data_IF_936319911060
#
_entry.id   IF_936319911060
#
_cell.length_a   1.000
_cell.length_b   1.000
_cell.length_c   1.000
_cell.angle_alpha   90.00
_cell.angle_beta   90.00
_cell.angle_gamma   90.00
#
_symmetry.space_group_name_H-M   'P 1'
#
loop_
_entity.id
_entity.type
_entity.pdbx_description
1 polymer ?
#
# COMPACT_ATOMS: atom_id res chain seq x y z
N UNK A 1 5.98 -16.15 -3.71
CA UNK A 1 4.60 -15.57 -4.52
C UNK A 1 5.16 -15.38 -6.02
N UNK A 2 4.75 -15.97 -7.09
CA UNK A 2 5.07 -15.37 -8.62
C UNK A 2 4.95 -13.97 -8.65
N UNK A 3 6.00 -13.50 -9.19
CA UNK A 3 6.14 -12.36 -9.97
C UNK A 3 4.98 -11.46 -10.49
N UNK A 4 4.24 -12.45 -11.39
CA UNK A 4 3.36 -12.12 -12.13
C UNK A 4 1.74 -11.92 -11.14
N UNK A 5 1.89 -12.56 -10.00
CA UNK A 5 0.44 -12.60 -8.77
C UNK A 5 0.90 -11.10 -8.13
N UNK A 6 2.11 -10.89 -7.84
CA UNK A 6 2.65 -9.30 -7.30
C UNK A 6 1.88 -7.75 -8.23
N UNK A 7 2.31 -8.57 -9.49
CA UNK A 7 2.19 -7.34 -10.54
C UNK A 7 1.01 -7.13 -10.88
N UNK A 8 -0.31 -8.15 -11.08
CA UNK A 8 -1.55 -8.18 -11.31
C UNK A 8 -2.58 -7.57 -9.66
N UNK A 9 -1.98 -7.76 -8.76
CA UNK A 9 -2.43 -6.99 -7.27
C UNK A 9 -1.75 -6.13 -6.84
N UNK A 10 -0.96 -5.09 -7.65
CA UNK A 10 -0.31 -4.09 -7.85
C UNK A 10 -0.87 -3.01 -8.35
N UNK A 11 -1.17 -3.63 -9.41
CA UNK A 11 -2.41 -2.61 -10.66
C UNK A 11 -3.19 -2.81 -10.35
N UNK A 12 -4.34 -3.75 -9.86
CA UNK A 12 -5.59 -3.65 -9.27
C UNK A 12 -5.38 -2.29 -8.17
N UNK A 13 -4.53 -2.45 -7.13
CA UNK A 13 -4.80 -1.36 -6.54
C UNK A 13 -4.42 -0.18 -6.47
N UNK A 14 -3.58 0.73 -7.59
CA UNK A 14 -3.68 1.29 -8.24
C UNK A 14 -4.49 1.80 -8.77
N UNK A 15 -5.37 0.68 -9.74
CA UNK A 15 -6.82 0.89 -10.47
C UNK A 15 -7.47 1.60 -9.15
N UNK A 16 -8.33 0.77 -8.00
CA UNK A 16 -9.27 1.07 -6.75
C UNK A 16 -8.37 2.56 -6.39
N UNK A 17 -6.90 2.86 -5.86
CA UNK A 17 -7.25 3.88 -5.83
C UNK A 17 -7.08 5.51 -6.79
N UNK A 18 -6.93 5.24 -7.82
CA UNK A 18 -6.90 5.98 -9.26
C UNK A 18 -8.69 6.71 -9.08
N UNK A 19 -9.56 5.50 -8.82
CA UNK A 19 -11.02 5.57 -8.70
C UNK A 19 -11.26 6.45 -7.96
N UNK A 20 -10.89 6.73 -6.72
CA UNK A 20 -11.40 7.07 -5.70
C UNK A 20 -11.95 6.11 -4.14
N UNK A 21 -12.22 4.69 -4.89
CA UNK A 21 -12.22 3.29 -3.97
C UNK A 21 -11.43 3.12 -3.12
N UNK A 22 -10.50 3.79 -2.44
CA UNK A 22 -9.50 3.82 -2.05
C UNK A 22 -9.67 2.85 -0.42
N UNK A 23 -11.32 2.95 0.15
CA UNK A 23 -11.44 2.52 1.45
C UNK A 23 -11.14 0.70 1.22
N UNK A 24 -12.19 0.74 0.15
CA UNK A 24 -12.17 -0.65 -0.22
C UNK A 24 -11.02 -1.25 -0.73
N UNK A 25 -9.60 -0.81 -0.88
CA UNK A 25 -8.46 -1.33 -1.09
C UNK A 25 -7.55 -1.61 0.32
N UNK A 26 -7.89 -1.02 1.26
CA UNK A 26 -7.90 -1.24 2.65
C UNK A 26 -7.04 -2.71 2.80
N UNK A 27 -8.48 -3.35 3.24
CA UNK A 27 -7.65 -4.96 3.62
C UNK A 27 -6.45 -5.93 2.57
N UNK A 28 -6.84 -5.29 1.24
CA UNK A 28 -6.01 -6.13 0.38
C UNK A 28 -4.65 -5.51 0.61
N UNK A 29 -4.33 -3.87 0.66
CA UNK A 29 -3.06 -3.17 1.23
C UNK A 29 -2.35 -3.84 2.31
N UNK A 30 -3.03 -3.96 3.55
CA UNK A 30 -2.76 -4.59 4.64
C UNK A 30 -1.89 -6.25 4.15
N UNK A 31 -2.98 -6.74 3.43
CA UNK A 31 -2.23 -8.32 3.17
C UNK A 31 -0.76 -7.65 2.23
N UNK A 32 -0.88 -7.32 1.00
CA UNK A 32 0.00 -7.20 0.23
C UNK A 32 1.27 -6.14 0.83
N UNK A 33 1.28 -5.28 1.61
CA UNK A 33 2.51 -5.09 2.63
C UNK A 33 2.86 -5.89 3.33
N UNK A 34 2.25 -6.51 3.89
CA UNK A 34 2.55 -7.90 4.91
C UNK A 34 3.45 -8.64 4.04
N UNK A 35 3.14 -9.57 2.63
CA UNK A 35 3.46 -10.35 1.91
C UNK A 35 4.73 -9.83 1.53
N UNK A 36 4.69 -8.45 0.84
CA UNK A 36 5.47 -7.55 -0.31
C UNK A 36 6.47 -6.50 0.23
N UNK A 37 7.07 -6.07 -0.95
CA UNK A 37 7.89 -4.83 -0.11
C UNK A 37 7.15 -3.95 -0.21
N UNK A 38 7.21 -2.67 1.12
CA UNK A 38 6.19 -1.26 1.44
C UNK A 38 6.26 -0.53 0.24
N UNK A 39 7.63 -0.57 -0.67
CA UNK A 39 8.00 0.34 -1.57
C UNK A 39 7.01 0.62 -2.77
N UNK A 40 6.38 -0.35 -3.10
CA UNK A 40 5.86 -0.15 -4.15
C UNK A 40 4.47 0.53 -4.11
N UNK A 41 3.97 -0.09 -2.14
CA UNK A 41 3.20 1.60 -2.24
C UNK A 41 2.96 3.03 -1.64
N UNK A 42 4.27 3.17 -1.56
CA UNK A 42 5.11 4.63 -2.19
C UNK A 42 4.67 5.20 -3.49
N UNK A 43 5.40 4.49 -4.41
CA UNK A 43 5.47 4.61 -5.70
C UNK A 43 3.43 4.46 -6.11
N UNK A 44 3.13 3.89 -5.72
CA UNK A 44 1.32 3.96 -6.22
C UNK A 44 0.90 5.45 -5.72
N UNK A 45 0.96 5.60 -4.19
CA UNK A 45 0.85 6.86 -3.56
C UNK A 45 1.15 8.50 -4.69
N UNK A 46 2.42 7.92 -4.76
CA UNK A 46 2.98 9.55 -5.34
C UNK A 46 2.83 9.25 -6.53
N UNK A 47 2.32 8.38 -7.47
CA UNK A 47 1.83 8.82 -8.83
C UNK A 47 0.42 9.16 -8.83
N UNK A 48 -0.57 8.67 -7.95
CA UNK A 48 -1.77 8.62 -7.83
C UNK A 48 -2.08 10.51 -7.30
N UNK A 49 -1.07 10.77 -6.39
CA UNK A 49 -0.77 12.64 -5.87
C UNK A 49 -0.36 12.93 -7.06
N UNK A 50 0.42 12.90 -7.89
CA UNK A 50 0.71 13.66 -9.38
C UNK A 50 -0.13 14.12 -10.41
N UNK A 51 -0.93 12.95 -10.27
CA UNK A 51 -2.50 13.42 -11.06
C UNK A 51 -3.36 14.40 -10.37
N UNK A 52 -3.41 14.03 -8.28
CA UNK A 52 -4.64 14.88 -8.50
C UNK A 52 -3.80 16.48 -8.03
N UNK A 53 -2.62 16.31 -7.93
CA UNK A 53 -2.01 17.82 -7.52
C UNK A 53 -2.01 18.63 -8.12
N UNK A 54 -2.68 18.48 -9.72
CA UNK A 54 -2.98 19.53 -10.35
C UNK A 54 -4.42 20.35 -10.06
N UNK A 55 -5.56 19.59 -8.83
CA UNK A 55 -6.47 19.72 -8.23
C UNK A 55 -6.18 20.43 -7.11
N UNK A 56 -5.73 19.67 -5.83
CA UNK A 56 -5.44 19.75 -4.95
C UNK A 56 -3.95 20.01 -4.31
N UNK A 57 -3.32 20.94 -3.86
CA UNK A 57 -1.75 21.29 -3.59
C UNK A 57 -1.14 20.32 -2.47
N UNK A 58 -2.39 19.56 -1.72
CA UNK A 58 -1.38 18.86 -0.81
C UNK A 58 -1.52 17.25 -1.02
N UNK A 59 -0.28 16.42 -1.02
CA UNK A 59 -0.29 15.07 -1.61
C UNK A 59 -1.01 14.07 -0.82
N UNK A 60 -1.86 13.98 -0.22
CA UNK A 60 -2.50 13.18 1.09
C UNK A 60 -2.61 11.71 0.52
N UNK A 61 -2.78 11.01 -0.46
CA UNK A 61 -2.23 9.78 -0.87
C UNK A 61 -0.78 9.33 -0.25
N UNK A 62 -0.33 9.92 -0.75
CA UNK A 62 1.43 10.21 -0.24
C UNK A 62 1.66 9.94 1.22
N UNK A 63 0.92 10.96 1.99
CA UNK A 63 1.24 11.39 3.30
C UNK A 63 0.52 9.40 3.84
N UNK A 64 -0.70 9.45 3.67
CA UNK A 64 -1.16 8.07 4.01
C UNK A 64 -0.22 6.68 3.64
N UNK A 65 0.28 6.58 2.27
CA UNK A 65 0.96 5.50 2.29
C UNK A 65 2.33 5.94 2.41
N UNK A 66 3.31 6.84 3.45
CA UNK A 66 3.84 6.76 4.27
C UNK A 66 3.17 6.32 5.70
N UNK A 67 2.53 6.66 6.47
CA UNK A 67 1.81 6.47 7.05
C UNK A 67 1.49 4.74 7.78
N UNK A 68 1.04 4.07 6.47
CA UNK A 68 0.77 2.53 6.20
C UNK A 68 2.11 1.72 6.09
N UNK A 69 3.30 2.71 5.76
CA UNK A 69 4.31 1.66 5.93
C UNK A 69 4.79 1.61 6.76
N UNK A 70 4.96 2.58 7.66
CA UNK A 70 5.13 3.44 9.22
C UNK A 70 4.63 1.95 10.24
N UNK A 71 3.05 2.05 9.80
CA UNK A 71 2.31 0.91 11.29
C UNK A 71 2.64 -0.50 10.40
N UNK A 72 2.73 -0.69 8.93
CA UNK A 72 3.03 -2.35 8.44
C UNK A 72 4.60 -2.86 9.19
N UNK A 73 5.82 -1.82 8.87
CA UNK A 73 6.38 -2.53 9.64
C UNK A 73 6.67 -2.35 10.91
N UNK A 74 6.24 -1.37 11.80
CA UNK A 74 5.98 -1.80 13.33
C UNK A 74 5.32 -3.09 14.04
N UNK A 75 4.45 -3.37 12.96
CA UNK A 75 3.43 -4.48 13.27
C UNK A 75 4.16 -5.50 13.19
N UNK A 76 4.75 -5.76 11.16
CA UNK A 76 5.32 -7.07 11.18
C UNK A 76 6.30 -7.58 12.19
N UNK A 77 7.47 -6.75 12.92
CA UNK A 77 7.87 -7.89 13.93
C UNK A 77 7.12 -8.20 15.53
N UNK A 78 5.92 -8.34 15.77
CA UNK A 78 5.48 -8.07 16.70
C UNK A 78 4.58 -9.20 16.30
N UNK A 79 4.14 -9.57 14.86
CA UNK A 79 3.80 -11.02 14.59
C UNK A 79 4.45 -11.72 14.28
N UNK A 80 5.56 -11.72 13.87
CA UNK A 80 6.69 -13.14 13.72
C UNK A 80 7.27 -13.89 14.79
N UNK A 81 6.45 -12.66 15.83
CA UNK A 81 7.14 -13.32 17.39
C UNK A 81 5.91 -14.43 18.03
N UNK A 82 4.91 -13.85 17.20
CA UNK A 82 3.68 -14.83 17.45
C UNK A 82 3.36 -15.73 16.58
N UNK A 83 4.25 -15.89 15.63
CA UNK A 83 3.44 -17.30 14.66
C UNK A 83 4.85 -18.07 14.65
N UNK A 84 5.84 -17.63 15.24
CA UNK A 84 7.79 -18.30 15.53
C UNK A 84 7.48 -18.98 16.61
N UNK A 85 6.69 -18.49 17.70
CA UNK A 85 6.30 -19.66 19.07
C UNK A 85 5.15 -20.80 18.86
N UNK A 86 4.98 -21.30 17.85
CA UNK A 86 4.94 -22.27 16.93
C UNK A 86 5.41 -23.87 16.58
#
# INVERSE_FOLDING_TARGET
>A
MNLFFRSVLFLVMTILWYIGFFWYSLPILLWYSYKYTPFELLLIGLLVDIQFMTFRALPWYTIFSLFWIIITVWLRPKFIVYTNRA
#
